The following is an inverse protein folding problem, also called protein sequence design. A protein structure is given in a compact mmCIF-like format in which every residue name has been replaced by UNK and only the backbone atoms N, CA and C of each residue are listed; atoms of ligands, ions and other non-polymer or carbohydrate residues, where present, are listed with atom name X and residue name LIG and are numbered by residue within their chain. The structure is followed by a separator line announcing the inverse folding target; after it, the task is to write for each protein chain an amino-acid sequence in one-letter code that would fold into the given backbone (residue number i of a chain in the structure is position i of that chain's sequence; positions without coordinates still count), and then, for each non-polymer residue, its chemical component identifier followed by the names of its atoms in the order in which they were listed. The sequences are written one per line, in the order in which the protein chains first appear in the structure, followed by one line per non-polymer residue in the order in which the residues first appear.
data_IF_655000794013
#
_entry.id   IF_655000794013
#
_cell.length_a   1.000
_cell.length_b   1.000
_cell.length_c   1.000
_cell.angle_alpha   90.00
_cell.angle_beta   90.00
_cell.angle_gamma   90.00
#
_symmetry.space_group_name_H-M   'P 1'
#
loop_
_entity.id
_entity.type
_entity.pdbx_description
1 polymer ?
#
# COMPACT_ATOMS: atom_id res chain seq x y z
N UNK A 1 -2.59 10.18 -14.95
CA UNK A 1 -2.50 8.43 -14.76
C UNK A 1 -2.54 7.49 -15.85
N UNK A 2 -1.63 7.12 -16.50
CA UNK A 2 -1.41 5.99 -17.76
C UNK A 2 -1.35 4.82 -17.90
N UNK A 3 -2.77 3.65 -17.94
CA UNK A 3 -2.97 3.17 -17.83
C UNK A 3 -1.78 1.62 -18.36
N UNK A 4 -1.16 2.09 -19.75
CA UNK A 4 0.11 1.42 -20.06
C UNK A 4 1.33 0.95 -19.37
N UNK A 5 1.35 1.98 -18.23
CA UNK A 5 2.58 1.82 -17.07
C UNK A 5 1.87 1.56 -16.10
N UNK A 6 0.85 0.95 -15.74
CA UNK A 6 0.15 0.90 -14.43
C UNK A 6 1.16 -0.17 -13.78
N UNK A 7 1.73 -1.61 -14.31
CA UNK A 7 2.51 -2.62 -13.48
C UNK A 7 4.10 -1.94 -13.62
N UNK A 8 4.37 -0.46 -14.39
CA UNK A 8 5.61 -0.74 -14.00
C UNK A 8 6.74 -0.35 -12.57
N UNK A 9 5.93 -0.38 -11.80
CA UNK A 9 6.57 0.33 -10.58
C UNK A 9 6.14 -0.75 -9.60
N UNK A 10 5.74 -2.25 -9.62
CA UNK A 10 5.70 -3.29 -9.08
C UNK A 10 6.04 -4.47 -9.55
N UNK A 11 5.64 -6.07 -9.36
CA UNK A 11 5.37 -6.74 -9.88
C UNK A 11 4.40 -7.27 -10.15
N UNK A 12 3.50 -8.04 -11.10
CA UNK A 12 2.59 -8.47 -11.72
C UNK A 12 1.95 -9.88 -10.96
N UNK A 13 1.05 -10.59 -10.79
CA UNK A 13 0.89 -11.53 -10.30
C UNK A 13 1.18 -12.84 -11.65
N UNK A 14 1.48 -12.03 -12.74
CA UNK A 14 2.40 -13.27 -13.81
C UNK A 14 3.60 -13.27 -13.38
N UNK A 15 4.08 -12.24 -13.56
CA UNK A 15 5.56 -12.14 -13.26
C UNK A 15 6.12 -13.12 -11.83
N UNK A 16 5.23 -12.66 -10.83
CA UNK A 16 5.08 -13.42 -9.49
C UNK A 16 5.02 -15.01 -9.35
N UNK A 17 3.81 -15.33 -10.22
CA UNK A 17 3.72 -16.89 -10.60
C UNK A 17 4.54 -17.86 -11.45
N UNK A 18 5.18 -17.12 -12.37
CA UNK A 18 6.19 -17.34 -13.46
C UNK A 18 7.53 -17.50 -12.63
N UNK A 19 8.26 -16.15 -13.21
CA UNK A 19 9.25 -15.90 -12.90
C UNK A 19 10.10 -15.87 -11.24
N UNK A 20 9.16 -15.79 -10.42
CA UNK A 20 9.68 -15.56 -9.23
C UNK A 20 8.96 -17.43 -8.50
N UNK A 21 8.48 -18.31 -8.68
CA UNK A 21 8.10 -19.60 -8.24
C UNK A 21 9.19 -20.07 -7.92
N UNK A 22 10.34 -20.04 -8.04
CA UNK A 22 11.20 -20.55 -7.02
C UNK A 22 11.32 -20.28 -5.76
N UNK A 23 10.96 -18.85 -5.65
CA UNK A 23 11.43 -18.31 -4.58
C UNK A 23 10.54 -18.45 -3.35
N UNK A 24 8.98 -18.50 -4.55
CA UNK A 24 7.79 -18.90 -3.03
C UNK A 24 7.79 -20.25 -2.98
N UNK A 25 8.27 -21.42 -4.12
CA UNK A 25 8.35 -22.57 -3.42
C UNK A 25 9.52 -22.94 -2.59
N UNK A 26 10.42 -21.70 -2.25
CA UNK A 26 11.42 -22.05 -0.83
C UNK A 26 10.88 -21.34 0.64
N UNK A 27 9.83 -20.38 -0.31
CA UNK A 27 9.22 -19.55 0.91
C UNK A 27 8.42 -20.76 2.27
N UNK A 28 7.62 -21.09 1.13
CA UNK A 28 6.68 -22.66 1.24
C UNK A 28 7.13 -23.45 2.49
N UNK A 29 8.70 -23.76 1.82
CA UNK A 29 9.26 -25.13 2.03
C UNK A 29 9.98 -24.31 3.79
N UNK A 30 10.25 -23.25 3.85
CA UNK A 30 10.64 -23.09 4.99
C UNK A 30 9.51 -22.80 6.14
N UNK A 31 8.34 -22.13 5.74
CA UNK A 31 7.18 -22.15 6.56
C UNK A 31 6.21 -22.98 6.73
N UNK A 32 6.87 -24.55 6.32
CA UNK A 32 6.47 -25.60 6.85
C UNK A 32 4.39 -25.70 5.62
N UNK A 33 4.24 -24.99 4.78
CA UNK A 33 3.43 -24.50 4.00
C UNK A 33 3.30 -25.02 2.47
N UNK A 34 2.36 -25.21 1.74
CA UNK A 34 2.14 -25.53 0.27
C UNK A 34 2.37 -24.19 -0.65
N UNK A 35 2.59 -24.34 -1.63
CA UNK A 35 3.06 -23.58 -2.95
C UNK A 35 1.39 -22.57 -2.83
N UNK A 36 0.42 -23.44 -2.71
CA UNK A 36 -0.63 -22.31 -2.91
C UNK A 36 -1.12 -21.73 -1.53
N UNK A 37 -1.07 -22.30 -0.45
CA UNK A 37 -0.88 -20.99 0.92
C UNK A 37 0.32 -20.51 1.03
N UNK A 38 1.37 -20.42 0.41
CA UNK A 38 2.65 -19.30 0.11
C UNK A 38 2.03 -17.97 -0.66
N UNK A 39 1.47 -18.10 -1.94
CA UNK A 39 0.82 -17.58 -2.74
C UNK A 39 -0.55 -16.68 -1.94
N UNK A 40 -1.13 -17.35 -1.60
CA UNK A 40 -2.58 -16.71 -0.84
C UNK A 40 -1.91 -15.68 0.32
N UNK A 41 -0.60 -15.98 1.40
CA UNK A 41 -0.16 -15.06 2.15
C UNK A 41 0.36 -13.73 1.30
N UNK A 42 1.63 -13.99 0.49
CA UNK A 42 2.27 -13.33 -0.39
C UNK A 42 0.78 -12.21 -0.94
N UNK A 43 -0.14 -12.99 -1.61
CA UNK A 43 -1.29 -11.81 -2.35
C UNK A 43 -2.01 -11.30 -1.11
N UNK A 44 -2.62 -11.58 -0.22
CA UNK A 44 -2.68 -10.80 1.12
C UNK A 44 -2.24 -9.82 1.64
N UNK A 45 -0.69 -10.42 1.64
CA UNK A 45 0.40 -9.34 2.41
C UNK A 45 1.05 -8.15 1.41
N UNK A 46 1.15 -8.08 0.46
CA UNK A 46 2.08 -7.70 -0.22
C UNK A 46 1.49 -7.15 -1.96
N UNK A 47 0.41 -7.57 -2.30
CA UNK A 47 -0.40 -7.10 -3.47
C UNK A 47 -1.65 -5.98 -3.36
N UNK A 48 -1.67 -5.38 -4.23
CA UNK A 48 -2.92 -4.60 -4.43
C UNK A 48 -2.73 -2.87 -4.87
N UNK A 49 -1.59 -2.94 -5.46
CA UNK A 49 -1.13 -1.33 -5.54
C UNK A 49 -2.01 -0.85 -6.83
N UNK A 50 -2.60 0.03 -7.40
CA UNK A 50 -2.79 0.90 -8.28
C UNK A 50 -2.52 1.95 -8.58
N UNK A 51 -2.08 2.03 -10.04
CA UNK A 51 -1.70 3.41 -10.38
C UNK A 51 -2.38 4.20 -11.40
N UNK A 52 -3.44 3.42 -11.55
CA UNK A 52 -4.41 4.36 -12.24
C UNK A 52 -5.87 3.32 -12.19
N UNK A 53 -6.95 4.22 -12.71
CA UNK A 53 -8.15 3.26 -12.84
C UNK A 53 -8.38 1.67 -13.38
N UNK A 54 -7.46 1.61 -14.34
CA UNK A 54 -7.78 0.18 -15.09
C UNK A 54 -6.03 -0.31 -14.81
N UNK A 55 -5.58 -0.33 -13.65
CA UNK A 55 -4.58 -1.81 -13.27
C UNK A 55 -4.88 -3.14 -13.02
N UNK A 56 -3.61 -3.86 -13.31
CA UNK A 56 -3.80 -5.32 -12.59
C UNK A 56 -3.32 -4.66 -11.20
N UNK A 57 -3.45 -5.73 -10.16
CA UNK A 57 -3.28 -5.49 -8.96
C UNK A 57 -1.45 -5.89 -8.86
N UNK A 58 -0.32 -4.92 -8.35
CA UNK A 58 0.53 -5.28 -8.20
C UNK A 58 1.18 -5.13 -6.97
N UNK A 59 2.45 -6.21 -6.54
CA UNK A 59 2.91 -6.51 -5.50
C UNK A 59 4.18 -5.32 -5.04
N UNK A 60 4.52 -4.80 -3.83
CA UNK A 60 5.28 -4.36 -3.82
C UNK A 60 6.76 -4.96 -4.00
N UNK A 61 7.65 -4.14 -4.61
CA UNK A 61 8.77 -4.92 -5.04
C UNK A 61 9.84 -5.38 -3.30
N UNK A 62 9.87 -3.99 -3.08
CA UNK A 62 10.56 -4.19 -1.87
C UNK A 62 10.48 -5.01 -0.59
N UNK A 63 8.90 -4.64 -0.28
CA UNK A 63 8.80 -5.65 0.65
C UNK A 63 8.16 -7.16 0.16
N UNK A 64 7.84 -7.30 -1.08
CA UNK A 64 7.96 -9.55 -1.46
C UNK A 64 9.25 -9.80 -1.48
N UNK A 65 10.34 -8.78 -2.06
CA UNK A 65 11.91 -9.85 -2.17
C UNK A 65 12.47 -9.52 -0.51
N UNK A 66 12.59 -8.70 0.47
CA UNK A 66 12.60 -9.14 1.67
C UNK A 66 11.67 -10.21 2.67
N UNK A 67 10.65 -10.33 1.66
CA UNK A 67 10.02 -11.51 2.26
C UNK A 67 10.45 -12.72 1.93
N UNK A 68 10.87 -12.67 0.74
CA UNK A 68 11.52 -14.14 0.19
C UNK A 68 12.96 -14.21 0.63
N UNK A 69 13.99 -13.24 1.48
CA UNK A 69 15.18 -12.95 2.12
C UNK A 69 15.25 -13.90 2.93
N UNK A 70 14.39 -12.77 3.58
CA UNK A 70 14.13 -13.59 5.55
C UNK A 70 13.21 -14.99 5.37
N UNK A 71 12.31 -15.34 4.50
CA UNK A 71 11.43 -16.34 4.40
C UNK A 71 10.35 -16.29 5.39
N UNK A 72 9.87 -15.21 5.40
CA UNK A 72 8.79 -15.06 6.41
C UNK A 72 7.91 -13.70 6.03
N UNK A 73 6.61 -14.16 6.31
CA UNK A 73 5.99 -12.84 5.89
C UNK A 73 6.02 -11.77 7.33
N UNK A 74 6.46 -11.14 6.98
CA UNK A 74 7.07 -10.03 7.88
C UNK A 74 6.21 -8.26 7.32
N UNK A 75 5.97 -7.44 8.16
CA UNK A 75 5.90 -6.17 7.62
C UNK A 75 7.42 -5.44 7.41
N UNK A 76 7.32 -5.22 6.18
CA UNK A 76 9.46 -4.52 5.69
C UNK A 76 8.51 -2.72 5.54
N UNK A 77 7.73 -2.92 4.43
CA UNK A 77 7.10 -1.47 4.27
C UNK A 77 7.44 -0.35 5.34
N UNK A 78 6.56 -0.61 6.52
CA UNK A 78 6.76 0.03 7.39
C UNK A 78 8.17 0.21 8.65
N UNK A 79 8.84 -0.88 9.02
CA UNK A 79 9.90 -0.84 9.20
C UNK A 79 11.33 0.40 9.04
N UNK A 80 11.08 0.60 7.99
CA UNK A 80 11.91 1.13 6.73
C UNK A 80 12.37 2.48 7.62
N UNK A 81 11.39 3.02 8.47
CA UNK A 81 11.03 4.54 9.04
C UNK A 81 9.50 4.33 8.31
N UNK A 82 8.94 4.88 9.37
CA UNK A 82 7.85 5.70 9.08
C UNK A 82 8.20 7.35 8.91
N UNK A 83 7.63 8.15 7.59
CA UNK A 83 8.27 9.55 7.55
C UNK A 83 7.64 10.50 8.44
N UNK A 84 8.50 10.59 9.04
CA UNK A 84 8.13 12.02 10.13
C UNK A 84 7.17 13.24 9.52
N UNK A 85 7.59 13.59 8.16
CA UNK A 85 6.93 14.11 7.42
C UNK A 85 5.08 13.49 7.45
N UNK A 86 5.03 12.28 7.11
CA UNK A 86 3.70 12.16 6.87
C UNK A 86 2.82 11.91 8.59
N UNK A 87 3.34 11.98 9.47
CA UNK A 87 2.89 12.27 10.99
C UNK A 87 2.84 13.85 11.01
N UNK A 88 3.91 14.53 10.35
CA UNK A 88 3.26 16.02 10.41
C UNK A 88 2.00 16.93 9.92
N UNK A 89 1.81 16.41 8.75
CA UNK A 89 0.82 16.04 7.45
C UNK A 89 -0.39 15.77 8.15
N UNK A 90 -0.63 15.04 8.68
CA UNK A 90 -1.38 14.62 9.12
C UNK A 90 -1.58 14.69 10.45
N UNK A 91 -0.93 15.88 11.10
CA UNK A 91 -1.31 16.24 12.45
C UNK A 91 -1.74 17.73 11.89
N UNK A 92 -1.25 18.62 10.77
CA UNK A 92 -1.84 19.41 10.88
C UNK A 92 -2.84 19.24 9.94
N UNK A 93 -3.78 18.62 9.62
CA UNK A 93 -5.19 18.57 8.71
C UNK A 93 -6.13 17.88 9.72
N UNK A 94 -7.28 17.92 9.38
CA UNK A 94 -8.58 17.66 10.26
C UNK A 94 -9.11 16.45 9.66
N UNK A 95 -8.01 15.65 9.48
CA UNK A 95 -8.40 14.44 8.49
C UNK A 95 -8.57 13.35 9.59
N UNK A 96 -10.01 12.73 9.41
CA UNK A 96 -10.12 11.23 10.38
C UNK A 96 -9.15 10.29 10.10
N UNK A 97 -7.82 9.97 10.79
CA UNK A 97 -6.97 8.80 10.24
C UNK A 97 -7.61 7.46 10.95
N UNK A 98 -8.61 7.45 11.94
CA UNK A 98 -9.24 6.10 12.33
C UNK A 98 -9.29 5.24 11.43
N UNK A 99 -9.42 5.19 9.68
CA UNK A 99 -9.62 4.11 9.06
C UNK A 99 -9.63 4.70 8.05
N UNK A 100 -8.38 4.34 6.84
CA UNK A 100 -8.28 4.61 5.39
C UNK A 100 -9.10 3.98 4.53
N UNK A 101 -10.19 3.33 5.06
CA UNK A 101 -10.82 2.01 4.23
C UNK A 101 -11.89 2.85 3.66
N UNK A 102 -12.76 3.06 2.55
CA UNK A 102 -13.73 4.16 1.76
C UNK A 102 -13.97 5.00 1.88
N UNK A 103 -12.28 6.41 1.44
CA UNK A 103 -12.07 7.17 1.43
C UNK A 103 -12.45 7.85 -0.38
N UNK A 104 -12.90 8.91 -0.51
CA UNK A 104 -12.57 8.89 -2.12
C UNK A 104 -11.85 10.23 -2.66
N UNK A 105 -11.45 10.29 -3.64
CA UNK A 105 -10.50 11.42 -4.73
C UNK A 105 -11.53 11.31 -5.72
N UNK A 106 -11.06 12.71 -6.48
CA UNK A 106 -11.04 13.17 -7.55
C UNK A 106 -9.83 13.45 -8.28
N UNK A 107 -9.95 13.21 -9.31
CA UNK A 107 -8.51 13.26 -10.40
C UNK A 107 -7.59 14.73 -9.89
N UNK A 108 -8.57 16.25 -9.60
CA UNK A 108 -7.59 16.81 -9.49
C UNK A 108 -7.04 16.73 -7.73
N UNK A 109 -7.34 15.94 -7.03
CA UNK A 109 -6.94 15.86 -6.13
C UNK A 109 -5.56 15.11 -5.98
N UNK A 110 -5.15 13.87 -7.19
CA UNK A 110 -3.93 13.39 -7.10
C UNK A 110 -2.85 14.19 -7.78
N UNK A 111 -3.54 14.92 -8.57
CA UNK A 111 -2.54 15.91 -9.05
C UNK A 111 -2.38 17.57 -7.97
N UNK A 112 -2.80 17.36 -6.99
CA UNK A 112 -3.15 18.33 -5.90
C UNK A 112 -1.17 18.71 -5.85
N UNK A 113 -0.70 19.46 -5.59
CA UNK A 113 0.71 20.09 -5.17
C UNK A 113 1.25 19.65 -3.60
N UNK A 114 2.69 19.18 -3.54
CA UNK A 114 2.72 18.74 -2.12
C UNK A 114 3.70 19.65 -1.26
N UNK A 115 3.75 20.84 -1.95
CA UNK A 115 4.64 22.03 -1.53
C UNK A 115 3.70 22.54 -0.09
N UNK A 116 2.38 22.54 -0.68
CA UNK A 116 1.28 23.08 0.24
C UNK A 116 0.18 21.79 0.93
N UNK A 117 0.33 21.40 1.91
CA UNK A 117 -0.52 20.52 1.50
C UNK A 117 -1.53 20.57 2.35
N UNK A 118 -2.90 20.72 2.01
CA UNK A 118 -3.86 20.93 2.69
C UNK A 118 -5.12 19.95 2.96
N UNK A 119 -4.75 18.91 2.16
CA UNK A 119 -5.37 17.47 1.78
C UNK A 119 -4.35 16.51 1.96
N UNK A 120 -4.19 15.50 2.89
CA UNK A 120 -3.46 14.66 2.69
C UNK A 120 -3.83 13.29 1.85
N UNK A 121 -4.59 13.17 1.33
CA UNK A 121 -5.14 11.72 0.79
C UNK A 121 -3.32 11.64 -0.52
N UNK A 122 -3.47 12.96 -1.50
CA UNK A 122 -2.28 12.86 -2.49
C UNK A 122 -1.03 12.53 -1.82
N UNK A 123 -1.02 12.92 -0.63
CA UNK A 123 0.54 12.39 0.01
C UNK A 123 0.17 10.99 0.15
N UNK A 124 -0.73 10.55 0.88
CA UNK A 124 -1.01 9.06 1.26
C UNK A 124 -0.91 8.17 0.15
N UNK A 125 -1.63 8.26 -0.61
CA UNK A 125 -1.59 7.43 -2.29
C UNK A 125 -0.16 7.81 -2.91
N UNK A 126 0.25 8.69 -3.12
CA UNK A 126 1.77 9.13 -3.50
C UNK A 126 2.72 7.96 -2.45
N UNK A 127 2.80 7.91 -1.29
CA UNK A 127 3.72 7.47 -0.46
C UNK A 127 2.94 5.84 -0.41
N UNK A 128 1.80 5.57 -0.94
CA UNK A 128 1.86 3.86 -0.82
C UNK A 128 0.87 3.86 0.49
N UNK A 129 0.25 4.22 1.04
CA UNK A 129 -0.40 4.12 2.14
C UNK A 129 -1.96 4.25 1.83
N UNK A 130 -2.24 4.73 0.27
CA UNK A 130 -3.80 4.47 -0.01
C UNK A 130 -3.31 4.12 -1.37
N UNK A 131 -4.65 3.05 -2.47
CA UNK A 131 -4.60 2.76 -3.20
C UNK A 131 -6.14 2.62 -4.01
N UNK A 132 -5.96 2.53 -5.29
CA UNK A 132 -7.50 2.79 -5.80
C UNK A 132 -7.93 1.70 -5.83
N UNK A 133 -8.99 1.18 -4.97
CA UNK A 133 -10.27 0.00 -5.21
C UNK A 133 -11.15 0.30 -6.38
N UNK A 134 -11.26 1.14 -6.79
CA UNK A 134 -12.62 1.35 -7.93
C UNK A 134 -12.07 2.97 -8.60
N UNK A 135 -13.38 3.27 -9.36
CA UNK A 135 -13.46 4.32 -9.88
C UNK A 135 -15.53 4.43 -10.47
N UNK A 136 -15.90 5.51 -9.97
CA UNK A 136 -17.28 5.45 -10.19
C UNK A 136 -17.07 6.70 -11.48
N UNK A 137 -17.25 5.99 -12.58
CA UNK A 137 -17.81 7.29 -13.75
C UNK A 137 -18.81 8.48 -13.34
N UNK A 138 -19.34 7.97 -13.17
CA UNK A 138 -21.18 8.96 -12.89
C UNK A 138 -20.86 10.12 -11.91
N UNK A 139 -19.80 9.84 -10.93
CA UNK A 139 -19.50 10.83 -10.11
C UNK A 139 -17.98 11.49 -10.26
N UNK A 140 -17.27 10.72 -10.72
CA UNK A 140 -15.65 10.93 -11.74
C UNK A 140 -15.00 10.86 -10.35
N UNK A 141 -15.33 9.67 -9.13
CA UNK A 141 -14.81 9.85 -7.72
C UNK A 141 -14.17 7.87 -7.92
N UNK A 142 -12.78 8.35 -7.22
CA UNK A 142 -11.55 7.04 -6.84
C UNK A 142 -12.32 6.83 -5.52
N UNK A 143 -12.48 5.40 -5.34
CA UNK A 143 -12.78 4.50 -4.20
C UNK A 143 -11.08 4.18 -3.96
N UNK A 144 -10.65 4.79 -2.30
CA UNK A 144 -9.46 4.93 -1.70
C UNK A 144 -9.67 4.19 -0.61
N UNK A 145 -8.45 2.50 -0.75
CA UNK A 145 -8.37 2.12 0.31
C UNK A 145 -7.20 1.74 0.79
N UNK A 146 -6.87 1.08 1.52
CA UNK A 146 -5.30 0.04 2.29
C UNK A 146 -5.09 -0.83 0.91
N UNK A 147 -3.66 -1.06 0.29
CA UNK A 147 -3.44 -1.63 -0.54
C UNK A 147 -3.77 -2.95 -0.02
N UNK A 148 -3.23 -3.67 0.90
CA UNK A 148 -3.02 -4.37 1.81
C UNK A 148 -2.87 -5.01 3.12
N UNK A 149 -2.54 -6.06 3.67
CA UNK A 149 -2.80 -6.29 5.27
C UNK A 149 -1.31 -5.72 5.74
N UNK A 150 -0.41 -5.58 5.15
CA UNK A 150 1.12 -5.09 5.98
C UNK A 150 0.64 -3.44 5.34
N UNK A 151 0.58 -2.71 4.99
CA UNK A 151 0.67 -1.31 5.26
C UNK A 151 -0.82 -0.64 6.03
N UNK A 152 -1.69 -1.50 5.98
CA UNK A 152 -3.58 -1.70 6.90
C UNK A 152 -2.70 -1.94 8.14
N UNK A 153 -1.52 -2.70 8.81
CA UNK A 153 -1.25 -3.15 9.95
C UNK A 153 -0.01 -1.98 10.53
N UNK A 154 1.14 -1.45 9.67
CA UNK A 154 1.93 -0.79 9.73
C UNK A 154 1.27 0.80 10.12
N UNK A 155 0.16 1.09 9.35
CA UNK A 155 -0.46 2.25 9.41
C UNK A 155 -1.61 2.71 11.27
N UNK A 156 -2.09 1.14 11.12
CA UNK A 156 -2.64 0.66 12.91
C UNK A 156 -1.38 0.55 14.05
N UNK A 157 -0.60 0.09 14.10
CA UNK A 157 -0.02 0.07 14.56
C UNK A 157 0.95 0.68 15.21
N UNK A 158 1.78 1.53 14.12
CA UNK A 158 2.68 2.34 14.52
C UNK A 158 2.46 3.95 14.02
N UNK A 159 1.41 3.95 12.96
CA UNK A 159 1.45 5.29 12.62
C UNK A 159 0.40 6.06 13.63
N UNK A 160 -0.82 5.39 14.00
CA UNK A 160 -1.83 6.01 14.77
C UNK A 160 -1.44 6.31 15.89
N UNK A 161 -0.35 5.28 17.08
CA UNK A 161 -0.08 5.63 18.09
C UNK A 161 1.00 6.59 18.37
N UNK A 162 2.06 7.06 17.28
CA UNK A 162 2.51 8.05 16.62
C UNK A 162 2.14 9.29 16.95
N UNK A 163 0.75 9.68 16.22
CA UNK A 163 -0.40 10.79 15.80
C UNK A 163 -1.10 10.95 17.46
N UNK A 164 -1.70 10.26 18.23
CA UNK A 164 -2.34 10.14 19.37
C UNK A 164 -0.89 10.66 20.47
N UNK A 165 0.40 10.75 20.38
CA UNK A 165 1.19 10.72 21.40
C UNK A 165 1.12 12.45 21.19
N UNK A 166 1.29 13.31 20.24
CA UNK A 166 1.97 14.34 20.04
C UNK A 166 0.26 15.25 20.55
N UNK A 167 -0.60 14.83 20.46
CA UNK A 167 -1.89 15.57 21.54
C UNK A 167 -1.37 15.85 22.36
N UNK A 168 -0.52 16.47 23.29
CA UNK A 168 -0.66 16.63 24.81
C UNK A 168 -1.59 17.70 24.94
N UNK A 169 -2.56 17.67 26.04
CA UNK A 169 -3.45 18.57 26.69
C UNK A 169 -3.04 19.57 27.13
#
# INVERSE_FOLDING_TARGET
MHDDFSALCGITEQELLTDLKPDIERMAKANNGTYEEACAHLKRQYDGYHFSKNCADIYNPFSLFNAFDAKEYKNFWFSTGTPTFLIDILQRTDFDVQSLDGLTATDEQFDAPTDHIVDPIPVLYQSGYLTIKGYDPAFRLYWLAYPNGEVRYGFTESLLPALNKHIIW
#
